data_IF_457561883618
#
_entry.id   IF_457561883618
#
_cell.length_a   1.000
_cell.length_b   1.000
_cell.length_c   1.000
_cell.angle_alpha   90.00
_cell.angle_beta   90.00
_cell.angle_gamma   90.00
#
_symmetry.space_group_name_H-M   'P 1'
#
loop_
_entity.id
_entity.type
_entity.pdbx_description
1 polymer ?
#
# COMPACT_ATOMS: atom_id res chain seq x y z
N UNK A 1 -20.57 20.85 39.88
CA UNK A 1 -20.25 21.15 38.09
C UNK A 1 -19.48 20.29 37.95
N UNK A 2 -19.46 18.89 37.57
CA UNK A 2 -19.22 17.91 37.12
C UNK A 2 -19.75 16.88 35.54
N UNK A 3 -19.57 17.54 34.57
CA UNK A 3 -19.48 17.30 33.46
C UNK A 3 -17.94 17.79 32.66
N UNK A 4 -17.07 17.24 32.53
CA UNK A 4 -17.25 16.37 31.50
C UNK A 4 -15.95 15.94 30.77
N UNK A 5 -15.34 14.34 31.35
CA UNK A 5 -13.85 13.77 31.48
C UNK A 5 -14.50 12.66 29.94
N UNK A 6 -15.46 12.48 29.80
CA UNK A 6 -15.90 11.15 28.78
C UNK A 6 -16.10 11.91 27.61
N UNK A 7 -16.59 13.25 26.96
CA UNK A 7 -17.24 13.76 25.95
C UNK A 7 -15.53 13.70 25.47
N UNK A 8 -14.76 14.31 25.99
CA UNK A 8 -13.16 14.44 25.47
C UNK A 8 -12.38 13.44 25.15
N UNK A 9 -12.63 12.13 25.66
CA UNK A 9 -11.91 11.28 25.52
C UNK A 9 -12.58 10.24 24.08
N UNK A 10 -13.82 10.27 24.14
CA UNK A 10 -14.07 10.19 22.87
C UNK A 10 -14.37 10.53 22.00
N UNK A 11 -14.24 11.94 21.63
CA UNK A 11 -13.85 13.04 20.72
C UNK A 11 -12.57 13.20 20.15
N UNK A 12 -11.26 12.54 21.49
CA UNK A 12 -9.94 12.10 20.98
C UNK A 12 -9.48 11.06 20.39
N UNK A 13 -10.05 9.98 20.54
CA UNK A 13 -10.49 8.47 20.45
C UNK A 13 -10.93 8.63 18.41
N UNK A 14 -12.27 9.24 18.32
CA UNK A 14 -12.69 9.29 16.94
C UNK A 14 -11.65 9.95 16.21
N UNK A 15 -10.85 11.53 16.65
CA UNK A 15 -9.76 12.07 15.87
C UNK A 15 -8.79 11.16 15.50
N UNK A 16 -8.29 10.44 16.29
CA UNK A 16 -7.05 9.23 16.03
C UNK A 16 -7.63 8.13 15.25
N UNK A 17 -9.18 7.68 15.50
CA UNK A 17 -9.26 6.28 14.13
C UNK A 17 -9.42 7.30 13.20
N UNK A 18 -10.20 8.45 12.85
CA UNK A 18 -9.65 9.24 11.58
C UNK A 18 -8.73 9.34 10.70
N UNK A 19 -7.56 9.87 11.61
CA UNK A 19 -6.44 9.78 11.12
C UNK A 19 -5.51 8.21 11.36
N UNK A 20 -5.83 7.18 11.39
CA UNK A 20 -5.69 5.93 10.88
C UNK A 20 -6.23 5.42 9.68
N UNK A 21 -7.72 5.74 9.56
CA UNK A 21 -8.10 5.42 8.67
C UNK A 21 -7.76 6.26 7.53
N UNK A 22 -7.71 7.42 7.63
CA UNK A 22 -7.15 8.21 6.40
C UNK A 22 -5.65 7.51 5.42
N UNK A 23 -5.22 7.71 6.68
CA UNK A 23 -3.43 6.73 6.60
C UNK A 23 -3.42 5.48 5.67
N UNK A 24 -4.86 4.53 6.11
CA UNK A 24 -4.87 3.43 5.70
C UNK A 24 -5.49 3.21 4.10
N UNK A 25 -6.16 4.56 4.39
CA UNK A 25 -6.86 4.74 2.92
C UNK A 25 -6.07 5.27 1.51
N UNK A 26 -4.82 6.13 1.77
CA UNK A 26 -3.72 6.74 1.46
C UNK A 26 -2.73 5.37 0.63
N UNK A 27 -2.93 4.46 1.83
CA UNK A 27 -1.98 3.46 1.86
C UNK A 27 -2.19 2.34 0.54
N UNK A 28 -3.62 2.38 0.65
CA UNK A 28 -4.90 1.54 -0.40
C UNK A 28 -4.69 1.97 -1.73
N UNK A 29 -4.90 3.37 -1.33
CA UNK A 29 -4.81 3.83 -3.04
C UNK A 29 -3.30 3.74 -3.62
N UNK A 30 -2.48 4.04 -2.70
CA UNK A 30 -0.58 3.96 -3.49
C UNK A 30 -0.44 2.28 -4.36
N UNK A 31 -1.12 1.63 -3.20
CA UNK A 31 -1.49 -0.25 -3.93
C UNK A 31 -2.42 -0.24 -5.19
N UNK A 32 -3.15 0.08 -5.13
CA UNK A 32 -4.01 0.53 -6.99
C UNK A 32 -3.59 0.86 -7.63
N UNK A 33 -2.81 2.19 -7.10
CA UNK A 33 -2.35 3.05 -8.14
C UNK A 33 -1.33 2.01 -8.92
N UNK A 34 0.03 1.53 -8.29
CA UNK A 34 0.93 0.64 -8.82
C UNK A 34 0.20 -0.52 -9.79
N UNK A 35 -0.82 -1.15 -9.13
CA UNK A 35 -1.35 -2.38 -10.33
C UNK A 35 -1.69 -1.50 -11.33
N UNK A 36 -2.37 -0.74 -11.33
CA UNK A 36 -2.96 -0.23 -11.91
C UNK A 36 -1.83 0.70 -12.95
N UNK A 37 -0.73 1.38 -13.22
CA UNK A 37 0.47 1.54 -13.71
C UNK A 37 1.12 0.20 -14.16
N UNK A 38 1.23 -0.67 -13.69
CA UNK A 38 1.89 -2.10 -13.81
C UNK A 38 1.15 -3.01 -15.36
N UNK A 39 -0.65 -2.67 -15.20
CA UNK A 39 -0.91 -3.62 -15.70
C UNK A 39 -1.67 -2.64 -17.17
N UNK A 40 -1.08 -1.51 -17.14
CA UNK A 40 -1.56 -0.49 -18.73
C UNK A 40 -0.12 -0.03 -19.38
N UNK A 41 0.46 0.24 -18.49
CA UNK A 41 2.10 0.27 -18.95
C UNK A 41 3.08 -0.69 -19.64
N UNK A 42 2.86 -1.96 -18.94
CA UNK A 42 3.57 -3.51 -19.43
C UNK A 42 3.35 -3.53 -20.69
N UNK A 43 1.94 -4.16 -21.08
CA UNK A 43 1.57 -3.67 -22.30
C UNK A 43 2.09 -3.14 -23.72
N UNK A 44 1.87 -1.61 -23.21
CA UNK A 44 2.16 -1.24 -24.10
C UNK A 44 3.76 -0.62 -24.01
N UNK A 45 4.22 -1.37 -22.84
CA UNK A 45 6.22 -1.47 -23.66
C UNK A 45 6.59 -2.27 -24.08
N UNK A 46 5.64 -3.27 -23.77
CA UNK A 46 5.78 -4.88 -24.88
C UNK A 46 5.70 -4.69 -26.10
N UNK A 47 4.71 -3.53 -26.58
CA UNK A 47 4.49 -3.22 -27.90
C UNK A 47 5.68 -2.48 -28.41
N UNK A 48 5.77 -1.46 -27.61
CA UNK A 48 6.90 -0.72 -28.21
C UNK A 48 8.30 -1.02 -28.43
N UNK A 49 8.78 -2.04 -27.63
CA UNK A 49 9.62 -3.39 -27.77
C UNK A 49 10.10 -3.91 -28.54
N UNK A 50 9.03 -4.90 -29.36
CA UNK A 50 8.74 -5.98 -30.23
C UNK A 50 8.42 -6.92 -29.08
N UNK A 51 8.41 -7.29 -28.21
CA UNK A 51 8.44 -8.16 -27.28
C UNK A 51 6.90 -8.98 -27.31
N UNK A 52 7.29 -10.36 -27.05
CA UNK A 52 6.17 -11.13 -27.23
C UNK A 52 4.57 -11.59 -26.84
N UNK A 53 3.72 -11.56 -26.95
CA UNK A 53 2.30 -11.18 -26.35
C UNK A 53 2.73 -12.43 -24.99
N UNK A 54 3.23 -13.20 -25.23
CA UNK A 54 3.86 -14.45 -24.09
C UNK A 54 4.48 -14.07 -22.58
N UNK A 55 5.23 -13.13 -23.35
CA UNK A 55 6.06 -12.61 -22.86
C UNK A 55 5.31 -11.45 -21.82
N UNK A 56 4.68 -10.79 -22.00
CA UNK A 56 3.53 -10.10 -21.29
C UNK A 56 2.98 -10.29 -20.33
N UNK A 57 2.37 -11.80 -20.56
CA UNK A 57 1.70 -12.40 -19.60
C UNK A 57 2.37 -12.73 -18.58
N UNK A 58 3.83 -13.11 -18.87
CA UNK A 58 4.24 -13.66 -17.45
C UNK A 58 4.80 -12.54 -16.85
N UNK A 59 4.66 -11.28 -17.15
CA UNK A 59 5.52 -9.90 -16.17
C UNK A 59 3.88 -10.30 -15.34
N UNK A 60 2.46 -10.62 -15.95
CA UNK A 60 1.85 -9.99 -14.63
C UNK A 60 1.88 -11.05 -13.63
N UNK A 61 2.19 -12.65 -14.48
CA UNK A 61 2.39 -13.80 -12.97
C UNK A 61 3.57 -13.29 -11.70
N UNK A 62 5.05 -12.79 -12.89
CA UNK A 62 6.03 -12.62 -11.95
C UNK A 62 5.30 -11.11 -10.93
N UNK A 63 4.73 -10.12 -11.12
CA UNK A 63 4.01 -8.89 -10.37
C UNK A 63 3.30 -9.87 -9.56
N UNK A 64 2.08 -10.49 -9.54
CA UNK A 64 1.81 -11.51 -8.51
C UNK A 64 2.51 -12.21 -7.41
N UNK A 65 3.24 -12.38 -8.18
CA UNK A 65 4.02 -13.59 -7.13
C UNK A 65 5.25 -12.84 -6.55
N UNK A 66 5.55 -11.83 -6.91
CA UNK A 66 6.16 -10.53 -6.01
C UNK A 66 5.68 -10.21 -4.86
N UNK A 67 4.18 -9.77 -5.19
CA UNK A 67 2.75 -9.26 -4.34
C UNK A 67 3.21 -10.26 -3.74
N UNK A 68 3.07 -11.73 -3.59
CA UNK A 68 2.54 -12.84 -2.78
C UNK A 68 3.74 -12.96 -1.99
N UNK A 69 4.47 -12.96 -2.08
CA UNK A 69 6.33 -12.42 -1.00
C UNK A 69 6.09 -11.54 -0.22
N UNK A 70 6.05 -10.47 -1.07
CA UNK A 70 6.48 -9.40 -0.70
C UNK A 70 5.17 -8.87 0.55
N UNK A 71 4.00 -9.23 0.40
CA UNK A 71 2.68 -8.96 2.08
C UNK A 71 3.65 -9.59 2.97
N UNK A 72 3.68 -10.94 3.36
CA UNK A 72 4.44 -11.41 5.03
C UNK A 72 5.27 -10.85 5.23
N UNK A 73 6.27 -10.56 3.77
CA UNK A 73 8.03 -10.24 4.35
C UNK A 73 7.71 -8.91 4.79
N UNK A 74 6.68 -7.86 4.17
CA UNK A 74 6.44 -6.47 4.97
C UNK A 74 5.84 -6.35 6.01
N UNK A 75 4.91 -7.56 6.40
CA UNK A 75 4.48 -7.90 7.94
C UNK A 75 5.91 -8.00 9.01
N UNK A 76 6.69 -8.72 8.49
CA UNK A 76 7.91 -9.41 9.42
C UNK A 76 8.81 -7.78 9.48
N UNK A 77 8.75 -7.02 8.22
CA UNK A 77 9.70 -5.75 8.28
C UNK A 77 9.16 -4.78 9.56
N UNK A 78 7.69 -4.63 9.46
CA UNK A 78 6.95 -3.84 10.44
C UNK A 78 7.28 -4.45 12.15
N UNK A 79 6.94 -5.44 12.45
CA UNK A 79 7.27 -6.28 13.35
C UNK A 79 8.62 -6.05 13.86
N UNK A 80 9.38 -5.96 12.83
CA UNK A 80 11.00 -5.88 13.06
C UNK A 80 11.67 -4.75 13.84
N UNK A 81 11.43 -3.88 12.96
CA UNK A 81 11.77 -2.40 12.85
C UNK A 81 10.68 -0.89 12.93
N UNK A 82 9.54 -1.64 13.17
CA UNK A 82 8.32 -0.83 13.68
C UNK A 82 7.58 -0.83 12.33
N UNK A 83 6.02 -0.60 13.07
CA UNK A 83 5.52 -0.60 11.50
C UNK A 83 5.55 0.83 10.86
N UNK A 84 5.56 2.05 11.46
CA UNK A 84 5.44 3.61 11.60
C UNK A 84 6.42 3.74 10.70
N UNK A 85 7.60 2.76 10.87
CA UNK A 85 9.24 3.70 9.82
C UNK A 85 9.40 2.60 8.68
N UNK A 86 8.51 1.53 8.61
CA UNK A 86 8.58 1.15 7.11
C UNK A 86 7.19 1.34 6.68
N UNK A 87 6.06 1.55 7.08
CA UNK A 87 5.12 2.90 6.33
C UNK A 87 5.83 3.75 5.69
N UNK A 88 6.51 4.73 6.81
CA UNK A 88 6.97 6.29 6.27
C UNK A 88 8.21 5.76 4.94
N UNK A 89 9.14 4.77 5.32
CA UNK A 89 9.79 4.13 4.14
C UNK A 89 9.35 3.43 3.04
N UNK A 90 8.19 3.15 2.81
CA UNK A 90 7.18 2.77 1.32
C UNK A 90 6.80 3.64 0.95
N UNK A 91 6.13 4.83 1.65
CA UNK A 91 5.62 6.34 1.10
C UNK A 91 6.99 6.85 0.29
N UNK A 92 8.58 7.15 0.71
CA UNK A 92 9.39 7.31 -0.03
C UNK A 92 9.63 6.80 -1.37
N UNK A 93 9.58 5.41 -1.10
CA UNK A 93 9.71 4.71 -2.26
C UNK A 93 9.13 4.79 -3.15
N UNK A 94 7.72 4.79 -2.91
CA UNK A 94 6.63 4.92 -4.22
C UNK A 94 6.45 6.11 -4.71
#
# INVERSE_FOLDING_TARGET
MTAIPEIATLSETATHARRVALIVAIAFFMQLLDSTIISTSLPQMGASFGVSPVAMSIGITVYMLTMAVFVPLSGWLADRFGARNIFLLAIVLF
#
